data_IF_862740233041
#
_entry.id   IF_862740233041
#
_cell.length_a   1.000
_cell.length_b   1.000
_cell.length_c   1.000
_cell.angle_alpha   90.00
_cell.angle_beta   90.00
_cell.angle_gamma   90.00
#
_symmetry.space_group_name_H-M   'P 1'
#
loop_
_entity.id
_entity.type
_entity.pdbx_description
1 polymer ?
#
# COMPACT_ATOMS: atom_id res chain seq x y z
N UNK A 1 -17.01 4.07 -24.20
CA UNK A 1 -16.80 2.49 -23.82
C UNK A 1 -15.26 2.60 -23.79
N UNK A 2 -14.55 3.60 -24.38
CA UNK A 2 -13.02 2.96 -24.15
C UNK A 2 -12.69 4.24 -22.77
N UNK A 3 -13.67 4.75 -22.06
CA UNK A 3 -13.10 4.86 -20.81
C UNK A 3 -13.07 4.50 -19.55
N UNK A 4 -13.89 3.36 -19.23
CA UNK A 4 -13.31 2.78 -17.72
C UNK A 4 -12.27 2.10 -17.57
N UNK A 5 -11.80 1.67 -18.69
CA UNK A 5 -10.74 0.26 -19.21
C UNK A 5 -9.58 1.25 -18.70
N UNK A 6 -9.12 2.78 -18.65
CA UNK A 6 -7.84 3.13 -18.37
C UNK A 6 -8.12 4.03 -16.49
N UNK A 7 -9.60 3.74 -16.06
CA UNK A 7 -9.60 3.88 -14.62
C UNK A 7 -9.20 2.77 -13.84
N UNK A 8 -9.31 1.99 -14.24
CA UNK A 8 -9.05 0.42 -13.23
C UNK A 8 -7.23 -0.23 -12.93
N UNK A 9 -6.35 0.99 -14.25
CA UNK A 9 -4.93 0.61 -14.06
C UNK A 9 -4.51 1.79 -12.98
N UNK A 10 -4.87 2.61 -12.53
CA UNK A 10 -4.24 3.25 -11.53
C UNK A 10 -3.72 2.79 -10.52
N UNK A 11 -2.78 3.46 -10.14
CA UNK A 11 -2.64 3.39 -8.73
C UNK A 11 -3.01 4.22 -7.35
N UNK A 12 -3.82 4.10 -7.13
CA UNK A 12 -4.26 4.87 -5.74
C UNK A 12 -4.14 4.67 -4.66
N UNK A 13 -3.41 5.52 -4.00
CA UNK A 13 -3.12 5.10 -2.54
C UNK A 13 -3.67 6.44 -1.31
N UNK A 14 -4.31 5.93 -0.27
CA UNK A 14 -4.76 7.02 0.67
C UNK A 14 -4.68 6.77 1.70
N UNK A 15 -4.26 7.69 2.39
CA UNK A 15 -3.92 8.04 3.78
C UNK A 15 -5.09 7.46 4.99
N UNK A 16 -5.16 6.79 5.47
CA UNK A 16 -6.25 6.47 5.71
C UNK A 16 -6.92 7.32 7.07
N UNK A 17 -5.98 8.04 7.98
CA UNK A 17 -6.17 8.96 8.76
C UNK A 17 -6.87 10.04 8.69
N UNK A 18 -6.48 10.14 7.26
CA UNK A 18 -6.87 12.07 6.80
C UNK A 18 -7.86 11.78 5.68
N UNK A 19 -7.52 10.69 5.09
CA UNK A 19 -8.66 10.33 4.21
C UNK A 19 -8.09 11.12 2.62
N UNK A 20 -6.80 11.61 2.34
CA UNK A 20 -6.10 12.10 1.44
C UNK A 20 -5.70 11.00 -0.08
N UNK A 21 -5.98 11.05 -1.03
CA UNK A 21 -5.39 10.48 -2.00
C UNK A 21 -4.40 10.58 -2.86
N UNK A 22 -3.67 10.46 -3.06
CA UNK A 22 -2.32 9.96 -4.39
C UNK A 22 -3.39 8.60 -5.34
N UNK A 23 -3.06 9.52 -6.62
CA UNK A 23 -3.61 8.70 -7.92
C UNK A 23 -2.63 8.88 -9.04
N UNK A 24 -1.71 7.72 -9.61
CA UNK A 24 -0.63 7.55 -10.22
C UNK A 24 -1.56 6.65 -11.60
N UNK A 25 -1.64 7.65 -12.87
CA UNK A 25 -2.32 7.18 -13.82
C UNK A 25 -1.56 6.75 -15.32
N UNK A 26 -0.10 7.19 -14.86
CA UNK A 26 0.74 7.11 -16.07
C UNK A 26 2.11 6.85 -14.99
N UNK A 27 2.45 5.31 -15.17
CA UNK A 27 3.60 4.91 -14.66
C UNK A 27 4.40 3.32 -15.24
N UNK A 28 5.45 3.29 -15.19
CA UNK A 28 5.64 1.96 -16.09
C UNK A 28 6.17 0.85 -14.73
N UNK A 29 5.68 -0.32 -14.47
CA UNK A 29 6.18 -1.20 -13.71
C UNK A 29 7.11 -1.50 -13.91
N UNK A 30 8.25 -1.79 -13.08
CA UNK A 30 9.51 -1.98 -13.19
C UNK A 30 9.81 -3.56 -12.57
N UNK A 31 8.60 -3.20 -11.32
CA UNK A 31 8.91 -5.23 -11.02
C UNK A 31 7.49 -5.03 -9.65
N UNK A 32 7.00 -6.01 -9.67
CA UNK A 32 5.87 -6.36 -8.82
C UNK A 32 6.21 -7.72 -8.46
N UNK A 33 5.99 -8.15 -7.25
CA UNK A 33 5.78 -9.21 -6.20
C UNK A 33 5.11 -9.12 -5.06
N UNK A 34 4.39 -10.02 -5.09
CA UNK A 34 3.39 -10.95 -3.81
C UNK A 34 3.77 -12.22 -3.07
N UNK A 35 3.86 -11.86 -1.55
CA UNK A 35 4.20 -12.97 -1.38
C UNK A 35 3.14 -13.14 -0.15
N UNK A 36 2.55 -14.33 -0.34
CA UNK A 36 1.92 -14.69 0.96
C UNK A 36 2.49 -15.55 1.96
N UNK A 37 2.66 -15.78 3.06
CA UNK A 37 3.11 -16.57 4.00
C UNK A 37 2.42 -16.91 5.59
N UNK A 38 1.56 -17.80 5.28
CA UNK A 38 1.16 -18.74 6.60
C UNK A 38 1.97 -18.95 7.58
N UNK A 39 2.01 -18.72 8.81
CA UNK A 39 2.51 -18.93 10.00
C UNK A 39 1.81 -20.23 10.53
N UNK A 40 2.04 -21.17 11.26
CA UNK A 40 2.02 -22.30 11.59
C UNK A 40 2.68 -22.68 12.56
N UNK A 41 2.78 -23.24 14.03
CA UNK A 41 3.08 -23.49 15.55
C UNK A 41 2.70 -25.35 15.24
N UNK A 42 3.97 -25.57 15.16
CA UNK A 42 3.89 -27.37 15.35
C UNK A 42 4.31 -27.86 17.04
N UNK A 43 2.87 -28.34 17.56
CA UNK A 43 3.79 -29.04 18.74
C UNK A 43 3.53 -30.27 18.34
N UNK A 44 4.96 -31.29 18.90
CA UNK A 44 5.09 -32.70 19.00
C UNK A 44 4.62 -33.22 20.33
N UNK A 45 3.31 -34.12 20.03
CA UNK A 45 3.01 -34.95 21.00
C UNK A 45 3.53 -36.37 21.01
N UNK A 46 3.49 -36.49 22.32
CA UNK A 46 4.30 -37.85 22.66
C UNK A 46 2.42 -39.29 22.19
N UNK A 47 3.55 -40.11 21.90
CA UNK A 47 2.28 -41.47 20.88
C UNK A 47 1.34 -41.43 19.58
N UNK A 48 2.38 -39.87 18.79
CA UNK A 48 1.89 -39.67 17.46
C UNK A 48 3.29 -39.36 16.23
N UNK A 49 2.85 -39.53 15.35
CA UNK A 49 4.15 -39.03 14.89
C UNK A 49 3.62 -37.77 14.09
N UNK A 50 2.99 -37.55 13.97
CA UNK A 50 2.24 -36.27 13.17
C UNK A 50 1.98 -35.28 14.32
N UNK A 51 2.56 -33.98 14.39
CA UNK A 51 2.46 -32.89 15.10
C UNK A 51 1.07 -32.22 15.34
N UNK A 52 1.07 -31.33 16.21
CA UNK A 52 -0.77 -30.63 16.13
C UNK A 52 -0.53 -29.17 15.80
N UNK A 53 -0.58 -29.02 14.52
CA UNK A 53 -0.80 -28.02 14.10
C UNK A 53 -1.26 -26.91 14.37
N UNK A 54 -1.12 -25.64 14.88
CA UNK A 54 -1.61 -24.53 15.28
C UNK A 54 -1.42 -23.04 13.97
N UNK A 55 -2.83 -22.98 13.64
CA UNK A 55 -2.61 -21.73 12.81
C UNK A 55 -2.45 -20.22 13.80
N UNK A 56 -0.94 -19.68 13.10
CA UNK A 56 -1.26 -18.73 13.49
C UNK A 56 -1.26 -17.08 13.09
N UNK A 57 -1.52 -17.59 11.96
CA UNK A 57 -1.76 -16.34 11.07
C UNK A 57 -1.50 -16.43 9.25
N UNK A 58 -1.69 -15.30 8.75
CA UNK A 58 -0.90 -14.95 7.16
C UNK A 58 -0.69 -13.79 6.93
N UNK A 59 0.54 -13.85 6.98
CA UNK A 59 0.94 -12.05 5.82
C UNK A 59 0.94 -12.15 4.57
N UNK A 60 1.02 -11.18 4.41
CA UNK A 60 1.18 -10.87 2.62
C UNK A 60 2.17 -9.58 2.58
N UNK A 61 3.07 -9.87 2.05
CA UNK A 61 3.68 -9.13 1.77
C UNK A 61 3.62 -8.30 0.02
N UNK A 62 3.93 -7.09 -0.04
CA UNK A 62 3.50 -6.72 -1.85
C UNK A 62 5.12 -5.68 -1.75
N UNK A 63 5.92 -6.01 -3.12
CA UNK A 63 6.75 -4.95 -3.27
C UNK A 63 6.10 -4.55 -4.72
N UNK A 64 6.26 -3.52 -4.92
CA UNK A 64 6.12 -2.87 -6.25
C UNK A 64 6.99 -1.71 -7.13
N UNK A 65 7.73 -1.78 -7.83
CA UNK A 65 8.58 -0.45 -8.36
C UNK A 65 8.17 -0.30 -9.68
N UNK A 66 8.07 1.29 -9.66
CA UNK A 66 7.32 1.76 -10.44
C UNK A 66 8.19 2.91 -10.54
N UNK A 67 8.09 3.55 -12.42
CA UNK A 67 8.59 4.82 -12.76
C UNK A 67 7.76 5.84 -12.99
N UNK A 68 7.79 6.76 -12.46
CA UNK A 68 7.04 8.02 -12.54
C UNK A 68 7.66 8.72 -13.61
N UNK A 69 7.50 8.48 -14.71
CA UNK A 69 8.51 9.49 -16.22
C UNK A 69 7.20 10.65 -16.16
N UNK A 70 7.80 12.01 -16.53
CA UNK A 70 7.22 13.15 -17.18
C UNK A 70 6.96 12.75 -18.54
N UNK A 71 5.60 11.79 -19.12
CA UNK A 71 5.48 11.94 -20.14
C UNK A 71 5.23 13.00 -21.22
N UNK A 72 5.54 14.23 -20.78
CA UNK A 72 5.48 15.24 -21.94
C UNK A 72 6.30 16.19 -21.31
N UNK A 73 7.27 17.51 -22.12
CA UNK A 73 8.18 18.15 -21.66
C UNK A 73 7.92 19.06 -20.81
N UNK A 74 6.33 19.64 -20.54
CA UNK A 74 5.67 20.62 -19.67
C UNK A 74 5.87 20.58 -18.22
N UNK A 75 6.81 21.77 -17.82
CA UNK A 75 7.29 22.15 -16.47
C UNK A 75 6.31 21.64 -15.33
N UNK A 76 4.80 21.88 -15.79
CA UNK A 76 3.82 21.99 -15.04
C UNK A 76 3.55 20.57 -14.64
N UNK A 77 3.90 19.06 -15.54
CA UNK A 77 3.71 17.84 -15.44
C UNK A 77 4.98 17.54 -14.49
N UNK A 78 6.22 17.87 -14.43
CA UNK A 78 7.12 17.53 -13.94
C UNK A 78 7.32 18.05 -12.33
N UNK A 79 6.70 19.28 -11.99
CA UNK A 79 6.19 19.84 -11.08
C UNK A 79 5.26 19.04 -9.72
N UNK A 80 4.36 18.09 -10.88
CA UNK A 80 3.18 17.39 -10.72
C UNK A 80 3.66 16.44 -10.04
N UNK A 81 4.45 15.32 -10.73
CA UNK A 81 4.61 14.42 -10.61
C UNK A 81 5.81 14.21 -9.02
N UNK A 82 6.49 15.52 -8.99
CA UNK A 82 7.52 16.02 -7.81
C UNK A 82 6.53 16.17 -6.81
N UNK A 83 5.27 16.61 -6.67
CA UNK A 83 3.80 16.80 -5.73
C UNK A 83 3.72 15.44 -5.13
N UNK A 84 3.38 14.33 -5.81
CA UNK A 84 2.55 13.28 -5.82
C UNK A 84 3.11 12.67 -5.21
N UNK A 85 4.93 12.01 -5.71
CA UNK A 85 5.74 11.87 -4.13
C UNK A 85 6.56 12.38 -3.28
N UNK A 86 6.47 13.59 -3.19
CA UNK A 86 6.41 14.54 -1.72
C UNK A 86 5.42 14.16 -1.10
N UNK A 87 3.93 13.94 -1.38
CA UNK A 87 2.97 13.36 -0.76
C UNK A 87 2.80 11.79 -0.13
N UNK A 88 2.94 11.27 -0.91
CA UNK A 88 3.58 10.14 -0.90
C UNK A 88 4.50 9.43 0.66
N UNK A 89 5.62 10.00 0.57
CA UNK A 89 6.56 10.19 1.56
C UNK A 89 5.92 10.98 2.80
N UNK A 90 5.07 12.05 2.99
CA UNK A 90 4.22 12.45 3.79
C UNK A 90 3.47 11.54 4.52
N UNK A 91 2.15 10.53 3.93
CA UNK A 91 1.80 9.77 4.27
C UNK A 91 2.59 8.69 5.37
N UNK A 92 3.86 8.38 5.39
CA UNK A 92 4.55 7.56 5.78
C UNK A 92 4.71 8.26 7.89
N UNK A 93 4.35 9.17 7.90
CA UNK A 93 4.32 10.15 9.01
C UNK A 93 2.87 9.76 9.90
N UNK A 94 3.14 9.57 11.37
CA UNK A 94 1.68 9.48 11.97
C UNK A 94 1.12 10.78 11.81
N UNK A 95 -0.09 10.83 12.47
CA UNK A 95 -0.70 12.03 13.13
C UNK A 95 -0.79 12.42 14.29
N UNK A 96 -0.37 13.60 14.68
CA UNK A 96 -0.36 14.07 15.72
C UNK A 96 -1.84 14.79 16.16
N UNK A 97 -1.98 14.84 18.00
CA UNK A 97 -2.96 15.06 18.63
C UNK A 97 -3.07 16.34 18.80
N UNK A 98 -2.33 17.07 18.70
CA UNK A 98 -1.63 18.27 18.45
C UNK A 98 -0.09 19.40 17.69
N UNK A 99 -0.70 20.03 16.44
CA UNK A 99 0.42 20.67 15.79
C UNK A 99 1.15 21.50 16.52
N UNK A 100 0.74 21.83 17.69
CA UNK A 100 1.57 22.60 18.29
C UNK A 100 2.60 22.17 19.09
N UNK A 101 2.66 21.17 19.93
CA UNK A 101 3.60 20.32 20.79
C UNK A 101 4.21 19.36 20.09
N UNK A 102 3.65 18.55 19.02
CA UNK A 102 3.90 16.86 18.79
C UNK A 102 3.89 16.03 20.10
N UNK A 103 3.71 16.29 20.86
CA UNK A 103 3.74 15.34 22.17
C UNK A 103 2.99 14.22 21.92
N UNK A 104 1.86 13.58 21.60
CA UNK A 104 1.26 12.82 20.85
C UNK A 104 1.13 12.03 19.99
N UNK A 105 0.94 10.75 19.61
CA UNK A 105 0.96 10.61 18.26
C UNK A 105 -0.87 10.15 18.29
N UNK A 106 -1.91 10.43 17.46
CA UNK A 106 -3.05 10.03 17.73
C UNK A 106 -3.65 9.14 16.94
N UNK A 107 -2.59 8.56 15.87
CA UNK A 107 -3.21 7.29 14.98
C UNK A 107 -1.74 7.58 13.79
N UNK A 108 -1.56 6.06 14.03
CA UNK A 108 -0.42 5.81 13.03
C UNK A 108 -0.67 5.89 11.61
N UNK A 109 0.04 5.80 10.72
CA UNK A 109 0.61 5.97 9.19
C UNK A 109 -0.18 4.46 8.55
N UNK A 110 -0.98 4.38 8.78
CA UNK A 110 -2.03 3.43 7.31
C UNK A 110 -2.11 3.88 6.56
N UNK A 111 -2.42 2.91 4.95
CA UNK A 111 -2.07 3.46 4.22
C UNK A 111 -3.43 2.33 3.49
N UNK A 112 -4.52 2.84 2.29
CA UNK A 112 -5.41 2.17 1.61
C UNK A 112 -4.99 1.75 0.15
N UNK A 113 -4.65 0.66 -0.34
CA UNK A 113 -3.65 0.81 -1.51
C UNK A 113 -4.88 -0.14 -2.84
N UNK A 114 -4.94 0.51 -4.01
CA UNK A 114 -5.98 -0.09 -4.55
C UNK A 114 -5.15 -0.09 -5.76
N UNK A 115 -4.86 -1.35 -6.43
CA UNK A 115 -4.02 -0.85 -7.84
C UNK A 115 -4.55 -2.33 -9.14
N UNK A 116 -5.41 -1.96 -9.69
CA UNK A 116 -6.04 -2.40 -11.17
C UNK A 116 -7.27 -3.20 -10.11
N UNK A 117 -7.03 -4.86 -10.70
CA UNK A 117 -7.94 -6.02 -9.78
C UNK A 117 -6.58 -6.41 -9.27
N UNK A 118 -5.55 -6.17 -8.82
CA UNK A 118 -4.57 -7.12 -8.48
C UNK A 118 -4.88 -6.88 -6.79
N UNK A 119 -4.66 -5.27 -6.35
CA UNK A 119 -4.42 -5.14 -5.02
C UNK A 119 -5.42 -4.43 -4.75
N UNK A 120 -6.29 -5.09 -3.65
CA UNK A 120 -8.03 -4.80 -3.78
C UNK A 120 -8.43 -5.90 -2.57
N UNK A 121 -9.43 -4.96 -1.71
CA UNK A 121 -9.79 -5.82 -0.44
C UNK A 121 -11.21 -6.83 -1.51
N UNK A 122 -11.85 -7.63 -0.89
CA UNK A 122 -13.53 -8.42 -1.18
C UNK A 122 -14.17 -7.39 -2.36
N UNK A 123 -14.74 -6.63 -2.26
CA UNK A 123 -15.80 -5.94 -2.90
C UNK A 123 -15.39 -4.86 -3.69
N UNK A 124 -14.25 -5.24 -4.28
CA UNK A 124 -13.67 -4.01 -5.29
C UNK A 124 -12.91 -2.68 -4.33
N UNK A 125 -12.99 -3.17 -2.78
CA UNK A 125 -12.47 -1.67 -2.29
C UNK A 125 -11.13 -1.79 -1.85
N UNK A 126 -10.07 -0.80 -1.37
CA UNK A 126 -8.87 -0.67 -1.16
C UNK A 126 -8.40 -1.64 0.07
N UNK A 127 -7.16 -2.07 0.04
CA UNK A 127 -6.60 -2.78 1.03
C UNK A 127 -5.87 -2.08 1.80
N UNK A 128 -6.19 -2.10 3.01
CA UNK A 128 -5.69 -1.90 4.56
C UNK A 128 -3.94 -2.17 4.25
N UNK A 129 -3.12 -1.66 4.59
CA UNK A 129 -1.80 -2.09 4.56
C UNK A 129 -1.05 -0.60 5.91
N UNK A 130 0.29 -1.06 5.68
CA UNK A 130 0.94 -0.05 6.21
C UNK A 130 2.49 -0.24 5.36
N UNK A 131 3.35 0.41 5.22
CA UNK A 131 4.41 0.57 4.36
C UNK A 131 5.95 0.24 5.12
N UNK A 132 6.10 -0.53 4.50
CA UNK A 132 7.59 -0.68 5.78
C UNK A 132 8.88 0.26 4.53
N UNK A 133 8.75 0.44 3.10
CA UNK A 133 9.65 1.64 3.29
C UNK A 133 9.51 2.19 1.75
N UNK A 134 9.95 3.51 1.16
CA UNK A 134 10.00 3.59 -0.30
C UNK A 134 11.17 3.69 -0.62
#
# INVERSE_FOLDING_TARGET
MASQALTSTALEIEHAATGKKVQFFQMKITGFSDTVTPSWSEEPVYGRMDPIATYQGTTRAIELSFDIGPFSDSDDRKKLALQKVSRLMQFQYPTYSDTTSATAISRPPLLRVKFANYIRSGDNKSLLCYMTGM
#
